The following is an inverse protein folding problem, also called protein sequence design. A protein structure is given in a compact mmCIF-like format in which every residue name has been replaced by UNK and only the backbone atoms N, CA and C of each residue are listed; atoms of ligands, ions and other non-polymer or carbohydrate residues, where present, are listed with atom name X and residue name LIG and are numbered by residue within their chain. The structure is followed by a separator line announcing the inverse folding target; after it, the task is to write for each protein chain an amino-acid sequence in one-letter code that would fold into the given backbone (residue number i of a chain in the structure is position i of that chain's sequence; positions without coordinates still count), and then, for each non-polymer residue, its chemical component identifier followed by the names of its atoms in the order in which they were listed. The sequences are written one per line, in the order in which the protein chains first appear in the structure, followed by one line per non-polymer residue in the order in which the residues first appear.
data_IF_018052515103
#
_entry.id   IF_018052515103
#
_cell.length_a   1.000
_cell.length_b   1.000
_cell.length_c   1.000
_cell.angle_alpha   90.00
_cell.angle_beta   90.00
_cell.angle_gamma   90.00
#
_symmetry.space_group_name_H-M   'P 1'
#
loop_
_entity.id
_entity.type
_entity.pdbx_description
1 polymer ?
#
# COMPACT_ATOMS: atom_id res chain seq x y z
N UNK A 1 13.98 -15.92 -2.15
CA UNK A 1 13.22 -16.06 -1.02
C UNK A 1 11.96 -14.89 -1.01
N UNK A 2 10.60 -15.29 -1.12
CA UNK A 2 9.36 -14.16 -1.39
C UNK A 2 9.23 -13.69 -0.05
N UNK A 3 8.98 -12.42 0.08
CA UNK A 3 8.73 -11.48 1.38
C UNK A 3 7.76 -12.29 2.36
N UNK A 4 6.73 -12.73 1.72
CA UNK A 4 5.87 -13.95 2.28
C UNK A 4 6.25 -14.83 3.10
N UNK A 5 7.30 -15.81 2.83
CA UNK A 5 8.06 -16.82 2.98
C UNK A 5 8.71 -16.53 4.24
N UNK A 6 9.26 -15.11 4.23
CA UNK A 6 10.70 -14.98 5.14
C UNK A 6 9.69 -14.39 6.04
N UNK A 7 8.76 -13.74 6.38
CA UNK A 7 7.73 -13.21 7.04
C UNK A 7 7.04 -14.25 7.89
N UNK A 8 6.33 -15.71 7.38
CA UNK A 8 5.90 -16.48 7.75
C UNK A 8 6.91 -17.32 8.63
N UNK A 9 8.79 -17.55 8.03
CA UNK A 9 9.54 -18.14 9.03
C UNK A 9 9.34 -17.33 9.97
N UNK A 10 9.37 -16.37 10.21
CA UNK A 10 9.81 -15.14 11.55
C UNK A 10 8.70 -15.07 12.11
N UNK A 11 7.45 -16.04 12.15
CA UNK A 11 6.40 -15.78 13.01
C UNK A 11 5.53 -14.51 12.69
N UNK A 12 5.62 -13.62 11.95
CA UNK A 12 4.57 -12.49 12.17
C UNK A 12 3.56 -12.52 11.55
N UNK A 13 2.43 -11.96 11.65
CA UNK A 13 0.81 -12.17 11.42
C UNK A 13 0.46 -10.80 11.15
N UNK A 14 1.11 -9.97 11.24
CA UNK A 14 0.63 -8.63 10.90
C UNK A 14 1.82 -7.25 10.45
N UNK A 15 1.60 -6.91 9.09
CA UNK A 15 2.22 -5.71 8.65
C UNK A 15 1.55 -4.41 8.71
N UNK A 16 2.59 -3.14 9.10
CA UNK A 16 2.35 -2.24 8.68
C UNK A 16 3.17 -1.57 7.22
N UNK A 17 2.67 -1.23 6.65
CA UNK A 17 2.71 -0.74 5.62
C UNK A 17 3.01 0.93 5.52
N UNK A 18 4.14 0.93 4.49
CA UNK A 18 4.65 3.01 4.80
C UNK A 18 5.28 3.21 2.78
N UNK A 19 5.63 4.16 2.61
CA UNK A 19 6.29 4.35 1.31
C UNK A 19 5.37 4.81 0.12
N UNK A 20 6.23 4.84 -0.99
CA UNK A 20 5.46 5.07 -2.34
C UNK A 20 5.21 4.21 -3.37
N UNK A 21 4.39 4.23 -4.10
CA UNK A 21 2.95 4.89 -4.15
C UNK A 21 2.03 4.32 -3.48
N UNK A 22 1.00 5.32 -2.47
CA UNK A 22 -0.33 4.88 -2.00
C UNK A 22 -1.37 3.91 -2.72
N UNK A 23 -1.83 4.31 -4.16
CA UNK A 23 -2.32 3.45 -4.73
C UNK A 23 -1.72 2.41 -5.45
N UNK A 24 -0.81 2.22 -5.88
CA UNK A 24 -0.01 1.79 -6.62
C UNK A 24 0.61 0.71 -5.76
N UNK A 25 1.89 0.72 -5.45
CA UNK A 25 2.94 -0.32 -4.76
C UNK A 25 1.87 -0.70 -3.10
N UNK A 26 1.93 0.76 -2.54
CA UNK A 26 1.37 0.35 -1.25
C UNK A 26 0.12 -0.29 -1.43
N UNK A 27 -0.87 0.21 -2.02
CA UNK A 27 -2.30 -0.77 -2.43
C UNK A 27 -2.00 -1.66 -2.39
N UNK A 28 -1.55 -2.59 -3.44
CA UNK A 28 -1.28 -3.63 -3.92
C UNK A 28 -0.53 -4.39 -2.78
N UNK A 29 0.27 -4.69 -2.20
CA UNK A 29 1.29 -4.84 -1.53
C UNK A 29 0.22 -4.70 0.09
N UNK A 30 -0.92 -3.99 0.01
CA UNK A 30 -1.54 -4.45 1.72
C UNK A 30 -2.61 -4.87 1.06
N UNK A 31 -3.02 -4.95 0.07
CA UNK A 31 -4.44 -6.20 -0.37
C UNK A 31 -3.96 -7.34 -0.47
N UNK A 32 -2.61 -7.68 -0.84
CA UNK A 32 -1.97 -8.63 -1.23
C UNK A 32 -1.70 -9.78 0.00
N UNK A 33 -1.05 -8.85 1.42
CA UNK A 33 -0.93 -9.24 2.33
C UNK A 33 -2.00 -9.51 3.66
N UNK A 34 -2.75 -8.69 2.94
CA UNK A 34 -4.24 -8.70 3.69
C UNK A 34 -5.27 -10.65 2.96
N UNK A 35 -4.88 -10.68 1.75
CA UNK A 35 -5.60 -12.00 1.01
C UNK A 35 -4.35 -13.28 1.29
N UNK A 36 -3.41 -12.72 1.88
CA UNK A 36 -2.51 -13.90 2.34
C UNK A 36 -2.87 -13.91 4.10
N UNK A 37 -3.36 -13.79 4.77
CA UNK A 37 -4.15 -13.68 6.00
C UNK A 37 -3.48 -12.63 6.99
N UNK A 38 -1.80 -12.21 6.83
CA UNK A 38 -1.72 -10.80 7.67
C UNK A 38 -3.08 -10.40 8.14
N UNK A 39 -2.61 -9.37 9.34
CA UNK A 39 -3.22 -8.00 9.77
C UNK A 39 -2.64 -7.34 9.04
N UNK A 40 -3.41 -5.81 8.31
CA UNK A 40 -2.51 -4.83 7.24
C UNK A 40 -3.17 -3.51 8.40
N UNK A 41 -2.02 -2.97 8.89
CA UNK A 41 -2.44 -1.40 8.76
C UNK A 41 -1.16 -0.36 8.23
N UNK A 42 -2.31 0.15 7.22
CA UNK A 42 -2.15 0.76 6.18
C UNK A 42 -1.98 2.11 6.71
N UNK A 43 -0.51 2.88 6.31
CA UNK A 43 -0.06 4.04 7.52
C UNK A 43 -0.59 5.26 6.56
N UNK A 44 -1.14 6.15 7.27
CA UNK A 44 -1.70 7.53 6.11
C UNK A 44 -0.62 7.98 6.53
N UNK A 45 -0.21 9.11 7.41
CA UNK A 45 0.56 9.70 7.02
C UNK A 45 2.27 9.69 7.11
N UNK A 46 2.53 8.02 6.84
CA UNK A 46 3.68 7.54 6.31
C UNK A 46 3.59 6.92 4.62
N UNK A 47 2.74 7.39 4.14
CA UNK A 47 2.33 6.75 2.64
C UNK A 47 2.43 8.59 1.98
N UNK A 48 2.75 8.11 0.48
CA UNK A 48 2.34 9.34 -0.37
C UNK A 48 2.28 8.97 -1.81
N UNK A 49 1.70 10.28 -2.42
CA UNK A 49 1.92 9.60 -4.45
C UNK A 49 1.90 10.68 -4.87
N UNK A 50 1.83 11.16 -6.36
CA UNK A 50 1.93 12.13 -7.04
C UNK A 50 1.13 12.92 -8.18
N UNK A 51 0.77 13.71 -8.33
CA UNK A 51 -0.18 13.91 -9.37
C UNK A 51 -0.95 12.98 -10.69
N UNK A 52 -1.15 12.80 -10.96
CA UNK A 52 -1.64 12.08 -12.03
C UNK A 52 -2.30 12.27 -13.87
N UNK A 53 -2.02 12.12 -14.32
CA UNK A 53 -2.48 12.91 -16.07
C UNK A 53 -2.28 11.80 -16.84
N UNK A 54 -3.62 10.96 -17.33
CA UNK A 54 -3.53 10.45 -18.30
C UNK A 54 -5.25 11.01 -19.21
N UNK A 55 -4.96 9.86 -20.05
CA UNK A 55 -6.09 9.86 -21.22
C UNK A 55 -7.81 9.73 -20.10
N UNK A 56 -7.83 9.49 -18.97
CA UNK A 56 -9.07 9.46 -18.05
C UNK A 56 -9.13 10.96 -17.26
N UNK A 57 -8.29 11.58 -17.66
CA UNK A 57 -8.12 13.20 -16.94
C UNK A 57 -6.87 14.05 -16.06
N UNK A 58 -7.02 14.38 -15.12
CA UNK A 58 -6.07 14.69 -14.37
C UNK A 58 -6.55 14.65 -12.80
N UNK A 59 -6.14 14.15 -11.95
CA UNK A 59 -6.00 13.90 -10.36
C UNK A 59 -4.80 14.79 -9.54
N UNK A 60 -5.07 15.42 -8.70
CA UNK A 60 -3.68 15.84 -7.86
C UNK A 60 -3.25 14.96 -6.79
N UNK A 61 -2.33 15.22 -6.64
CA UNK A 61 -1.66 13.88 -5.35
C UNK A 61 -2.46 13.97 -3.70
N UNK A 62 -2.83 15.09 -3.90
CA UNK A 62 -3.55 15.56 -2.42
C UNK A 62 -5.00 14.62 -2.56
N UNK A 63 -5.63 14.93 -3.76
CA UNK A 63 -6.94 14.35 -4.04
C UNK A 63 -7.04 12.42 -4.15
N UNK A 64 -6.13 12.30 -4.88
CA UNK A 64 -5.62 10.81 -4.62
C UNK A 64 -5.40 10.01 -3.97
N UNK A 65 -4.17 10.49 -2.59
CA UNK A 65 -4.41 10.15 -1.91
C UNK A 65 -4.96 10.16 -0.86
N UNK A 66 -5.93 11.18 -0.47
CA UNK A 66 -6.99 11.48 0.27
C UNK A 66 -8.06 9.83 -0.51
N UNK A 67 -8.09 9.61 -1.60
CA UNK A 67 -9.14 8.55 -1.98
C UNK A 67 -8.71 7.20 -1.65
N UNK A 68 -7.63 7.07 -1.34
CA UNK A 68 -6.82 5.90 -0.56
C UNK A 68 -7.61 5.31 1.02
N UNK A 69 -8.51 6.35 0.95
CA UNK A 69 -9.07 6.24 2.81
C UNK A 69 -10.68 6.50 2.55
#
# INVERSE_FOLDING_TARGET
MALEEWRRDEGVSRVAVCGYMTQMCGDTTARRAFHLGFQVDFLSDATGTLSVRNCAGFTSDRDLHRWCW
#
